data_IF_410064700952
#
_entry.id   IF_410064700952
#
_cell.length_a   1.000
_cell.length_b   1.000
_cell.length_c   1.000
_cell.angle_alpha   90.00
_cell.angle_beta   90.00
_cell.angle_gamma   90.00
#
_symmetry.space_group_name_H-M   'P 1'
#
loop_
_entity.id
_entity.type
_entity.pdbx_description
1 polymer ?
#
# COMPACT_ATOMS: atom_id res chain seq x y z
N UNK A 1 -16.73 15.71 -9.17
CA UNK A 1 -15.88 16.74 -8.72
C UNK A 1 -14.62 16.57 -7.83
N UNK A 2 -14.77 15.07 -7.05
CA UNK A 2 -14.07 14.71 -6.03
C UNK A 2 -12.48 14.68 -6.75
N UNK A 3 -12.41 14.07 -7.85
CA UNK A 3 -11.50 12.73 -8.48
C UNK A 3 -10.17 13.97 -8.80
N UNK A 4 -9.86 14.79 -8.36
CA UNK A 4 -9.10 15.59 -9.06
C UNK A 4 -7.46 16.19 -7.98
N UNK A 5 -6.91 15.56 -7.88
CA UNK A 5 -6.32 16.13 -6.39
C UNK A 5 -4.34 16.49 -6.70
N UNK A 6 -4.00 17.32 -6.48
CA UNK A 6 -2.64 17.16 -6.60
C UNK A 6 -1.70 16.35 -6.24
N UNK A 7 -0.42 15.93 -6.53
CA UNK A 7 0.50 14.72 -6.57
C UNK A 7 0.52 14.56 -5.26
N UNK A 8 1.25 15.54 -4.69
CA UNK A 8 1.90 15.85 -3.22
C UNK A 8 0.43 15.00 -2.60
N UNK A 9 -1.13 15.36 -2.28
CA UNK A 9 -2.40 15.16 -1.60
C UNK A 9 -2.48 13.68 -2.05
N UNK A 10 -2.65 13.24 -3.08
CA UNK A 10 -2.95 12.19 -3.43
C UNK A 10 -1.64 10.98 -2.86
N UNK A 11 -0.52 11.36 -2.75
CA UNK A 11 0.02 10.63 -1.76
C UNK A 11 -0.04 10.57 -0.49
N UNK A 12 -0.13 11.34 0.09
CA UNK A 12 -0.46 12.18 1.53
C UNK A 12 -2.23 10.99 1.77
N UNK A 13 -2.81 11.17 1.19
CA UNK A 13 -4.17 10.32 1.15
C UNK A 13 -3.89 9.04 1.07
N UNK A 14 -3.35 8.43 0.02
CA UNK A 14 -2.80 7.05 -0.12
C UNK A 14 -1.87 6.68 1.30
N UNK A 15 -0.82 7.41 1.78
CA UNK A 15 -0.19 7.47 3.11
C UNK A 15 -0.81 7.02 4.04
N UNK A 16 -1.82 8.03 4.14
CA UNK A 16 -2.96 7.94 5.71
C UNK A 16 -4.22 6.66 5.38
N UNK A 17 -4.28 6.01 4.34
CA UNK A 17 -5.04 4.92 4.32
C UNK A 17 -4.20 3.66 4.79
N UNK A 18 -2.83 3.92 4.08
CA UNK A 18 -1.78 2.47 4.54
C UNK A 18 -1.63 2.52 6.04
N UNK A 19 -1.25 3.92 6.57
CA UNK A 19 -1.28 3.49 8.07
C UNK A 19 -2.28 3.51 8.73
N UNK A 20 -3.53 3.59 8.68
CA UNK A 20 -4.56 3.32 9.00
C UNK A 20 -5.02 2.08 9.66
N UNK A 21 -5.25 1.13 7.95
CA UNK A 21 -4.74 0.10 7.74
C UNK A 21 -3.41 -0.77 8.64
N UNK A 22 -2.60 -0.06 8.89
CA UNK A 22 -1.63 -0.90 9.48
C UNK A 22 -1.38 -0.95 10.94
N UNK A 23 -2.07 0.43 11.43
CA UNK A 23 -2.61 0.65 13.27
C UNK A 23 -3.65 -0.40 13.48
N UNK A 24 -4.69 -0.87 12.42
CA UNK A 24 -5.83 -1.75 12.60
C UNK A 24 -5.54 -2.83 12.41
N UNK A 25 -4.27 -3.58 11.69
CA UNK A 25 -3.64 -4.28 12.11
C UNK A 25 -2.99 -4.55 13.30
N UNK A 26 -2.80 -4.02 13.99
CA UNK A 26 -1.86 -3.93 15.32
C UNK A 26 -3.37 -3.81 16.60
N UNK A 27 -4.81 -4.33 16.19
CA UNK A 27 -5.41 -4.68 16.69
C UNK A 27 -5.54 -6.38 17.25
N UNK A 28 -5.70 -6.47 18.55
CA UNK A 28 -5.90 -7.69 18.56
C UNK A 28 -7.02 -8.62 18.31
N UNK A 29 -6.94 -9.97 17.11
CA UNK A 29 -8.53 -10.22 16.63
C UNK A 29 -9.27 -10.99 17.70
N UNK A 30 -8.76 -11.07 18.55
CA UNK A 30 -9.55 -11.56 20.20
C UNK A 30 -10.78 -10.79 20.40
N UNK A 31 -10.83 -9.58 20.15
CA UNK A 31 -11.35 -8.22 19.99
C UNK A 31 -12.68 -8.45 19.71
N UNK A 32 -12.68 -9.03 18.61
CA UNK A 32 -13.68 -8.82 17.26
C UNK A 32 -14.76 -9.85 17.53
N UNK A 33 -16.02 -9.99 18.23
CA UNK A 33 -17.08 -11.27 18.09
C UNK A 33 -17.33 -12.13 16.49
N UNK A 34 -17.62 -12.97 16.74
CA UNK A 34 -18.29 -13.44 15.70
C UNK A 34 -17.40 -13.33 14.13
N UNK A 35 -17.81 -13.37 12.87
CA UNK A 35 -17.43 -13.26 11.56
C UNK A 35 -16.48 -12.35 11.52
N UNK A 36 -16.72 -11.04 12.36
CA UNK A 36 -16.02 -9.98 12.75
C UNK A 36 -14.49 -9.99 13.19
N UNK A 37 -14.28 -11.27 13.41
CA UNK A 37 -12.59 -11.81 13.72
C UNK A 37 -12.04 -11.76 12.56
N UNK A 38 -13.01 -12.44 11.32
CA UNK A 38 -11.95 -12.28 10.08
C UNK A 38 -12.46 -11.46 8.98
N UNK A 39 -13.32 -10.91 8.69
CA UNK A 39 -13.90 -9.45 8.23
C UNK A 39 -13.34 -8.35 8.21
N UNK A 40 -13.07 -7.91 9.71
CA UNK A 40 -12.16 -6.77 10.07
C UNK A 40 -11.11 -7.12 9.70
N UNK A 41 -9.54 -8.11 10.16
CA UNK A 41 -8.28 -7.85 9.36
C UNK A 41 -8.55 -7.70 8.27
N UNK A 42 -9.09 -8.95 7.23
CA UNK A 42 -9.20 -9.15 5.89
C UNK A 42 -9.58 -7.28 5.58
N UNK A 43 -9.81 -6.59 6.12
CA UNK A 43 -10.46 -5.13 5.48
C UNK A 43 -9.33 -4.33 5.53
N UNK A 44 -8.42 -4.72 6.72
CA UNK A 44 -7.19 -3.52 7.46
C UNK A 44 -6.42 -4.59 6.15
N UNK A 45 -6.01 -5.65 5.91
CA UNK A 45 -5.24 -5.81 4.69
C UNK A 45 -5.64 -5.44 3.32
N UNK A 46 -6.84 -5.48 2.60
CA UNK A 46 -7.50 -4.90 1.77
C UNK A 46 -7.03 -2.92 1.48
N UNK A 47 -7.10 -2.37 3.20
CA UNK A 47 -6.68 -1.09 3.27
C UNK A 47 -5.27 -0.80 2.87
N UNK A 48 -4.32 -1.76 3.54
CA UNK A 48 -3.14 -1.81 3.62
C UNK A 48 -2.25 -1.72 2.26
N UNK A 49 -2.45 -3.05 1.15
CA UNK A 49 -2.32 -3.34 0.37
C UNK A 49 -2.86 -2.95 -1.19
N UNK A 50 -4.09 -3.22 -1.34
CA UNK A 50 -5.43 -2.39 -2.25
C UNK A 50 -5.48 -1.63 -2.11
N UNK A 51 -6.35 -1.06 -1.61
CA UNK A 51 -7.36 0.48 -1.44
C UNK A 51 -6.13 1.65 -1.57
N UNK A 52 -5.21 0.83 -0.73
CA UNK A 52 -4.02 2.72 -0.51
C UNK A 52 -3.52 3.16 -1.99
N UNK A 53 -3.09 1.85 -2.47
CA UNK A 53 -2.47 2.38 -3.76
C UNK A 53 -3.28 2.82 -5.10
N UNK A 54 -4.45 2.23 -5.05
CA UNK A 54 -5.56 2.50 -5.83
C UNK A 54 -6.14 3.40 -5.57
N UNK A 55 -6.64 3.59 -4.77
CA UNK A 55 -6.92 5.05 -3.89
C UNK A 55 -6.08 6.52 -4.92
N UNK A 56 -5.11 6.07 -4.23
CA UNK A 56 -3.67 7.21 -4.69
C UNK A 56 -3.50 7.52 -6.12
N UNK A 57 -3.59 6.35 -6.82
CA UNK A 57 -3.71 6.24 -8.62
C UNK A 57 -4.91 6.87 -8.88
N UNK A 58 -6.13 6.92 -8.63
CA UNK A 58 -7.31 7.20 -9.12
C UNK A 58 -7.61 8.46 -8.61
N UNK A 59 -7.50 8.79 -8.11
CA UNK A 59 -7.31 10.37 -7.35
C UNK A 59 -6.45 11.47 -8.56
N UNK A 60 -4.83 10.50 -9.04
CA UNK A 60 -4.35 11.38 -9.22
C UNK A 60 -4.32 10.93 -11.10
N UNK A 61 -5.05 12.51 -11.98
CA UNK A 61 -5.77 12.62 -12.74
C UNK A 61 -4.68 13.21 -14.07
N UNK A 62 -3.48 13.11 -14.55
CA UNK A 62 -3.40 13.02 -15.51
C UNK A 62 -3.08 14.51 -16.39
N UNK A 63 -3.61 15.68 -16.39
CA UNK A 63 -4.02 16.52 -17.32
C UNK A 63 -3.70 16.52 -18.62
N UNK A 64 -2.34 16.20 -18.38
CA UNK A 64 -1.27 15.93 -19.94
C UNK A 64 -1.64 14.31 -20.10
N UNK A 65 -2.01 14.67 -22.05
CA UNK A 65 -1.97 13.28 -22.98
C UNK A 65 -0.94 12.57 -23.00
N UNK A 66 -0.09 12.87 -21.51
CA UNK A 66 1.09 11.91 -21.60
C UNK A 66 0.96 10.49 -21.79
N UNK A 67 1.26 9.94 -22.41
CA UNK A 67 1.80 8.12 -22.24
C UNK A 67 2.60 8.04 -20.88
N UNK A 68 2.36 7.01 -20.05
CA UNK A 68 2.86 6.98 -19.10
C UNK A 68 4.26 7.55 -18.65
N UNK A 69 4.51 8.86 -18.21
CA UNK A 69 5.58 9.93 -17.59
C UNK A 69 6.68 9.06 -16.63
N UNK A 70 7.66 8.82 -16.84
CA UNK A 70 8.40 8.66 -16.04
C UNK A 70 7.92 8.89 -14.46
N UNK A 71 6.99 10.04 -13.89
CA UNK A 71 6.66 10.01 -13.03
C UNK A 71 5.51 9.27 -12.38
N UNK A 72 5.11 8.51 -13.52
CA UNK A 72 3.99 7.69 -13.02
C UNK A 72 4.34 6.25 -12.61
N UNK A 73 5.55 6.05 -13.34
CA UNK A 73 6.00 4.42 -13.19
C UNK A 73 6.86 4.18 -11.45
N UNK A 74 7.53 5.52 -11.62
CA UNK A 74 8.12 5.67 -10.06
C UNK A 74 7.27 6.04 -9.17
N UNK A 75 5.57 6.50 -9.03
CA UNK A 75 4.26 6.78 -8.38
C UNK A 75 4.32 5.15 -7.40
N UNK A 76 4.06 3.91 -7.44
CA UNK A 76 4.00 2.52 -7.26
C UNK A 76 5.64 2.56 -6.37
N UNK A 77 6.93 2.47 -6.83
CA UNK A 77 7.86 2.03 -6.11
C UNK A 77 8.07 3.55 -4.79
N UNK A 78 7.62 4.60 -5.25
CA UNK A 78 7.93 5.82 -3.98
C UNK A 78 6.83 5.52 -2.93
N UNK A 79 5.40 5.42 -3.22
CA UNK A 79 4.70 5.07 -2.64
C UNK A 79 4.42 4.31 -1.04
N UNK A 80 5.50 3.04 -2.35
CA UNK A 80 5.87 1.75 -1.17
C UNK A 80 6.97 2.20 -1.00
N UNK A 81 7.87 3.14 -0.88
CA UNK A 81 9.28 3.14 -0.35
C UNK A 81 8.36 4.37 1.44
N UNK A 82 7.52 4.93 0.88
CA UNK A 82 7.47 6.13 1.84
C UNK A 82 6.32 5.10 3.14
N UNK A 83 5.48 4.11 2.44
CA UNK A 83 4.44 3.66 3.50
C UNK A 83 5.36 2.30 4.56
N UNK A 84 6.91 1.86 3.34
CA UNK A 84 7.95 0.69 4.21
C UNK A 84 8.61 1.64 5.52
N UNK A 85 8.77 2.85 4.90
CA UNK A 85 9.51 3.54 6.04
C UNK A 85 8.82 4.06 7.34
N UNK A 86 7.52 4.39 7.34
CA UNK A 86 6.29 4.35 8.06
C UNK A 86 5.90 2.91 8.71
N UNK A 87 6.39 1.99 8.12
CA UNK A 87 5.76 0.73 8.83
C UNK A 87 6.95 0.12 9.56
N UNK A 88 8.56 0.35 9.30
CA UNK A 88 9.82 0.57 10.08
C UNK A 88 8.84 1.21 11.17
N UNK A 89 8.63 2.48 10.92
CA UNK A 89 8.54 2.88 12.64
C UNK A 89 7.46 2.44 13.22
N UNK A 90 6.71 1.82 12.87
CA UNK A 90 5.21 1.33 13.66
C UNK A 90 5.91 -0.02 13.72
N UNK A 91 6.50 -0.80 13.45
CA UNK A 91 6.80 -2.16 13.70
C UNK A 91 8.07 -2.09 15.09
N UNK A 92 8.98 -0.63 15.21
CA UNK A 92 9.71 -0.60 16.14
C UNK A 92 9.16 -0.18 17.37
N UNK A 93 7.98 1.16 17.43
CA UNK A 93 7.03 1.89 18.50
C UNK A 93 6.01 0.77 18.98
N UNK A 94 5.15 0.06 18.13
CA UNK A 94 3.90 -0.49 18.75
C UNK A 94 4.09 -1.84 18.33
N UNK A 95 4.75 -2.47 17.33
CA UNK A 95 4.89 -4.14 17.39
C UNK A 95 4.63 -4.31 15.94
N UNK A 96 5.14 -5.45 16.37
CA UNK A 96 5.19 -6.80 14.61
C UNK A 96 3.46 -7.17 15.01
N UNK A 97 2.56 -6.38 13.66
CA UNK A 97 1.35 -7.19 12.99
C UNK A 97 1.91 -9.00 12.48
N UNK A 98 2.26 -9.56 13.45
CA UNK A 98 2.58 -11.28 13.01
C UNK A 98 1.65 -11.71 11.98
N UNK A 99 1.31 -12.00 11.00
CA UNK A 99 0.20 -12.85 9.68
C UNK A 99 -1.34 -12.46 10.49
N UNK A 100 -2.12 -12.82 9.82
CA UNK A 100 -3.40 -12.48 9.88
C UNK A 100 -3.85 -13.42 10.99
N UNK A 101 -3.77 -14.72 11.15
CA UNK A 101 -3.84 -15.21 12.32
C UNK A 101 -3.07 -15.53 13.32
N UNK A 102 -1.90 -14.58 13.70
CA UNK A 102 -0.98 -14.88 15.07
C UNK A 102 -1.63 -13.47 15.64
N UNK A 103 -1.37 -13.52 17.58
CA UNK A 103 -1.52 -12.38 17.77
C UNK A 103 -0.33 -11.34 17.78
N UNK A 104 -0.98 -10.43 17.66
CA UNK A 104 0.11 -9.36 17.63
C UNK A 104 1.15 -8.97 18.74
N UNK A 105 2.29 -9.34 17.95
CA UNK A 105 3.88 -9.05 19.17
C UNK A 105 3.73 -7.83 19.23
N UNK A 106 3.95 -7.44 20.57
CA UNK A 106 4.91 -6.19 21.12
C UNK A 106 5.98 -5.05 20.56
N UNK A 107 6.20 -4.30 20.93
CA UNK A 107 6.90 -3.55 20.66
C UNK A 107 8.58 -4.18 20.08
N UNK A 108 8.97 -3.89 19.07
CA UNK A 108 10.08 -4.74 18.59
C UNK A 108 11.57 -4.21 19.10
N UNK A 109 11.63 -2.19 19.20
CA UNK A 109 12.50 -2.09 20.44
C UNK A 109 12.39 -2.85 21.54
N UNK A 110 11.79 -2.85 22.27
CA UNK A 110 12.07 -3.55 23.62
C UNK A 110 12.15 -5.02 23.82
N UNK A 111 11.79 -5.79 22.30
CA UNK A 111 12.01 -7.10 22.43
C UNK A 111 13.66 -7.46 21.97
N UNK A 112 14.21 -6.58 20.90
CA UNK A 112 15.59 -6.48 20.56
C UNK A 112 16.54 -6.66 22.31
N UNK A 113 15.99 -5.64 23.26
CA UNK A 113 17.36 -5.76 24.26
C UNK A 113 16.60 -6.82 25.36
N UNK A 114 15.60 -7.28 25.26
CA UNK A 114 15.07 -8.63 25.72
C UNK A 114 16.08 -9.73 25.56
N UNK A 115 16.19 -10.23 26.78
CA UNK A 115 17.02 -12.11 26.80
C UNK A 115 16.07 -13.05 27.17
N UNK A 116 15.68 -13.82 26.59
CA UNK A 116 14.48 -15.58 26.35
C UNK A 116 13.33 -15.06 25.84
N UNK A 117 12.42 -16.01 25.80
CA UNK A 117 11.47 -16.97 25.05
C UNK A 117 10.41 -15.61 23.75
N UNK A 118 10.96 -14.32 24.55
CA UNK A 118 10.05 -13.25 23.89
C UNK A 118 11.74 -11.99 22.99
N UNK A 119 12.76 -12.31 22.93
CA UNK A 119 13.72 -12.03 22.14
C UNK A 119 13.81 -12.07 20.79
N UNK A 120 13.63 -10.83 20.30
CA UNK A 120 13.63 -10.39 18.64
C UNK A 120 15.06 -10.52 17.92
N UNK A 121 15.53 -11.99 17.62
CA UNK A 121 16.36 -11.38 16.70
C UNK A 121 16.90 -10.36 15.35
N UNK A 122 17.83 -9.71 15.37
CA UNK A 122 18.11 -8.75 14.57
C UNK A 122 17.61 -9.11 12.68
N UNK A 123 18.13 -11.07 12.83
CA UNK A 123 18.09 -11.06 11.49
C UNK A 123 16.46 -11.18 11.26
N UNK A 124 15.70 -11.95 12.16
CA UNK A 124 14.61 -12.43 12.34
C UNK A 124 13.43 -10.94 11.84
N UNK A 125 13.93 -9.86 12.66
CA UNK A 125 13.29 -8.76 12.43
C UNK A 125 13.51 -8.08 10.71
N UNK A 126 14.89 -8.29 10.81
CA UNK A 126 15.49 -7.71 8.89
C UNK A 126 14.26 -8.45 8.10
N UNK A 127 13.93 -9.98 8.03
CA UNK A 127 13.40 -10.87 6.95
C UNK A 127 11.76 -10.70 7.33
N UNK A 128 11.32 -10.33 8.27
CA UNK A 128 10.51 -9.79 8.84
C UNK A 128 9.72 -8.46 7.89
N UNK A 129 11.01 -7.64 7.93
CA UNK A 129 10.74 -6.00 7.39
C UNK A 129 10.60 -6.76 5.86
N UNK A 130 12.20 -7.17 5.48
CA UNK A 130 12.16 -7.39 3.61
C UNK A 130 11.01 -8.18 3.18
N UNK A 131 10.52 -8.95 3.39
CA UNK A 131 9.57 -9.63 3.05
C UNK A 131 8.03 -8.71 3.17
N UNK A 132 8.00 -7.67 3.99
CA UNK A 132 6.39 -6.67 4.09
C UNK A 132 6.96 -5.29 2.76
N UNK A 133 7.98 -5.34 2.87
CA UNK A 133 8.73 -4.76 1.63
C UNK A 133 8.32 -4.92 0.85
N UNK A 134 9.59 -5.64 0.37
CA UNK A 134 9.20 -6.65 -1.23
C UNK A 134 7.38 -6.75 -1.67
N UNK A 135 6.44 -7.28 -0.36
CA UNK A 135 4.69 -6.76 -0.68
C UNK A 135 4.56 -5.67 -1.24
N UNK A 136 5.16 -5.07 -0.29
CA UNK A 136 4.38 -3.49 -1.10
C UNK A 136 5.04 -3.17 -2.01
N UNK A 137 6.06 -2.88 -2.41
CA UNK A 137 6.84 -3.00 -3.71
C UNK A 137 6.07 -3.76 -4.82
N UNK A 138 5.98 -5.22 -4.93
CA UNK A 138 5.20 -5.83 -5.76
C UNK A 138 3.49 -5.40 -5.87
N UNK A 139 2.93 -5.46 -4.77
CA UNK A 139 1.63 -5.03 -4.93
C UNK A 139 1.38 -3.49 -5.19
N UNK A 140 1.73 -2.61 -4.81
CA UNK A 140 1.48 -1.70 -5.31
C UNK A 140 2.47 -0.72 -6.49
N UNK A 141 3.03 -1.50 -7.26
CA UNK A 141 3.22 -1.42 -8.49
C UNK A 141 2.62 -1.95 -9.36
N UNK A 142 2.22 -3.33 -9.00
CA UNK A 142 0.91 -3.63 -10.00
C UNK A 142 -0.13 -3.55 -9.76
N UNK A 143 -0.89 -2.48 -8.30
CA UNK A 143 -2.11 -2.07 -8.19
C UNK A 143 -2.19 -0.60 -9.49
N UNK A 144 -1.20 0.00 -9.26
CA UNK A 144 -0.50 1.29 -9.68
C UNK A 144 -0.80 1.03 -11.33
N UNK A 145 -0.42 -0.44 -12.24
CA UNK A 145 -0.28 -0.32 -13.15
C UNK A 145 -1.82 -1.00 -13.98
N UNK A 146 -2.38 -1.31 -12.83
CA UNK A 146 -3.69 -2.40 -13.23
C UNK A 146 -4.75 -1.15 -13.57
N UNK A 147 -4.64 -0.46 -12.51
CA UNK A 147 -5.67 0.94 -12.23
C UNK A 147 -5.65 1.62 -13.45
N UNK A 148 -3.89 2.41 -13.90
CA UNK A 148 -4.07 2.89 -15.18
C UNK A 148 -4.50 1.93 -16.48
N UNK A 149 -4.27 0.80 -16.19
CA UNK A 149 -4.96 -0.05 -17.74
C UNK A 149 -6.76 -0.10 -17.42
N UNK A 150 -7.31 0.21 -16.25
CA UNK A 150 -8.18 -0.20 -16.01
C UNK A 150 -9.40 1.77 -16.11
N UNK A 151 -8.42 2.77 -16.01
CA UNK A 151 -8.86 3.90 -16.43
C UNK A 151 -8.41 4.21 -17.86
N UNK A 152 -8.15 3.21 -18.84
CA UNK A 152 -7.77 3.62 -20.25
C UNK A 152 -6.26 4.25 -20.48
N UNK A 153 -5.72 4.10 -19.79
CA UNK A 153 -4.26 4.88 -19.99
C UNK A 153 -3.57 4.36 -21.34
N UNK A 154 -3.13 3.22 -21.53
CA UNK A 154 -2.32 2.69 -22.31
C UNK A 154 -3.33 1.98 -23.70
N UNK A 155 -4.39 1.72 -23.74
CA UNK A 155 -4.96 1.22 -25.19
C UNK A 155 -6.04 2.55 -26.16
N UNK A 156 -5.41 3.34 -26.53
CA UNK A 156 -5.86 3.92 -27.59
C UNK A 156 -4.61 3.73 -29.09
N UNK A 157 -5.41 2.65 -29.53
CA UNK A 157 -4.93 2.31 -31.04
C UNK A 157 -5.72 3.46 -31.82
N UNK A 158 -4.90 4.36 -32.24
CA UNK A 158 -5.08 5.32 -32.90
C UNK A 158 -4.53 4.35 -34.28
N UNK A 159 -5.84 3.85 -34.70
CA UNK A 159 -6.13 2.92 -36.13
C UNK A 159 -6.00 4.37 -37.15
N UNK A 160 -4.92 4.06 -37.79
CA UNK A 160 -4.71 4.99 -39.55
C UNK A 160 -6.16 4.90 -40.33
N UNK A 161 -7.35 5.78 -39.39
CA UNK A 161 -8.37 6.26 -40.40
C UNK A 161 -7.61 6.80 -41.91
N UNK A 162 -7.93 6.71 -42.91
CA UNK A 162 -6.84 7.56 -43.84
C UNK A 162 -8.08 8.32 -43.86
N UNK A 163 -7.38 9.81 -43.92
CA UNK A 163 -7.75 11.28 -44.47
C UNK A 163 -8.54 12.41 -43.09
N UNK A 164 -9.44 11.83 -42.08
CA UNK A 164 -10.25 12.52 -41.67
C UNK A 164 -9.97 11.94 -39.99
N UNK A 165 -9.08 12.44 -38.77
CA UNK A 165 -9.30 12.09 -37.37
C UNK A 165 -10.40 12.32 -37.33
N UNK A 166 -11.22 11.19 -36.68
CA UNK A 166 -12.46 11.07 -35.80
C UNK A 166 -11.76 11.04 -34.33
N UNK A 167 -11.74 11.69 -33.30
CA UNK A 167 -11.31 11.70 -32.17
C UNK A 167 -13.13 11.14 -31.47
N UNK A 168 -13.37 9.87 -30.95
CA UNK A 168 -14.13 9.74 -30.13
C UNK A 168 -13.62 9.79 -28.42
#
# INVERSE_FOLDING_TARGET
MFNKVSYRRGVLEGVILYTLGRLGALMNPIIFPDWTYVAVPLLFLLLQYLIAPVWATRRMTSTKRERLSRRFWLLGPRLAAICFGIDIVITLVFGMAVGSFSAPQGPALARLFTAGRNHLALLDLGVYELRTGALLFALYTLAVICTRLAMGGFLRFTMPAGGNRVTL
#
